data_IF_710496809526
#
_entry.id   IF_710496809526
#
_cell.length_a   1.000
_cell.length_b   1.000
_cell.length_c   1.000
_cell.angle_alpha   90.00
_cell.angle_beta   90.00
_cell.angle_gamma   90.00
#
_symmetry.space_group_name_H-M   'P 1'
#
loop_
_entity.id
_entity.type
_entity.pdbx_description
1 polymer ?
#
# COMPACT_ATOMS: atom_id res chain seq x y z
N UNK A 1 -27.23 -59.99 51.13
CA UNK A 1 -26.57 -58.25 51.76
C UNK A 1 -25.25 -58.58 50.93
N UNK A 2 -24.34 -57.99 50.61
CA UNK A 2 -23.20 -57.49 49.67
C UNK A 2 -22.57 -56.88 48.41
N UNK A 3 -23.52 -56.09 47.89
CA UNK A 3 -23.43 -55.05 46.69
C UNK A 3 -23.75 -54.02 47.08
N UNK A 4 -22.56 -52.86 47.93
CA UNK A 4 -23.17 -51.24 47.84
C UNK A 4 -21.71 -51.03 48.61
N UNK A 5 -20.83 -50.64 48.01
CA UNK A 5 -19.32 -50.16 48.61
C UNK A 5 -18.31 -49.89 47.90
N UNK A 6 -18.29 -49.75 46.54
CA UNK A 6 -17.11 -49.79 45.27
C UNK A 6 -17.32 -48.93 44.00
N UNK A 7 -18.42 -47.78 44.34
CA UNK A 7 -18.48 -46.71 43.52
C UNK A 7 -18.05 -45.26 44.13
N UNK A 8 -17.49 -45.04 44.66
CA UNK A 8 -17.18 -43.69 45.49
C UNK A 8 -15.82 -43.06 45.04
N UNK A 9 -14.94 -43.25 44.29
CA UNK A 9 -13.54 -43.28 44.09
C UNK A 9 -13.00 -42.54 42.69
N UNK A 10 -13.29 -40.94 42.65
CA UNK A 10 -12.06 -41.07 41.00
C UNK A 10 -13.47 -40.31 40.02
N UNK A 11 -14.71 -39.79 40.88
CA UNK A 11 -15.29 -39.07 39.55
C UNK A 11 -14.36 -37.23 39.64
N UNK A 12 -13.51 -37.08 40.61
CA UNK A 12 -13.30 -35.77 40.61
C UNK A 12 -12.14 -35.13 39.91
N UNK A 13 -11.94 -35.70 38.50
CA UNK A 13 -11.28 -35.13 37.22
C UNK A 13 -12.14 -33.36 37.22
N UNK A 14 -11.37 -32.73 37.99
CA UNK A 14 -11.79 -31.22 38.37
C UNK A 14 -11.82 -30.75 36.48
N UNK A 15 -13.20 -30.19 36.41
CA UNK A 15 -13.18 -29.07 34.72
C UNK A 15 -12.42 -28.22 35.46
N UNK A 16 -11.34 -27.91 35.21
CA UNK A 16 -10.37 -26.69 34.78
C UNK A 16 -11.09 -26.14 33.85
N UNK A 17 -11.74 -24.99 33.51
CA UNK A 17 -12.24 -24.06 32.60
C UNK A 17 -11.70 -23.49 32.02
N UNK A 18 -10.26 -24.09 30.95
CA UNK A 18 -9.33 -22.60 31.23
C UNK A 18 -9.87 -21.68 30.26
N UNK A 19 -10.85 -20.70 31.20
CA UNK A 19 -11.07 -19.20 30.62
C UNK A 19 -9.88 -18.74 29.89
N UNK A 20 -10.61 -19.26 27.93
CA UNK A 20 -9.88 -18.48 26.89
C UNK A 20 -9.76 -17.48 26.91
N UNK A 21 -9.05 -16.45 27.89
CA UNK A 21 -8.46 -14.79 27.37
C UNK A 21 -8.67 -14.60 26.07
N UNK A 22 -9.81 -13.77 25.48
CA UNK A 22 -9.90 -13.08 24.00
C UNK A 22 -8.23 -12.61 23.55
N UNK A 23 -7.66 -12.88 22.64
CA UNK A 23 -6.29 -12.19 22.50
C UNK A 23 -6.84 -11.21 21.72
N UNK A 24 -6.68 -10.29 21.74
CA UNK A 24 -6.80 -8.75 21.21
C UNK A 24 -6.09 -8.42 20.28
N UNK A 25 -5.98 -8.13 18.86
CA UNK A 25 -4.58 -7.34 17.74
C UNK A 25 -4.36 -6.40 18.24
N UNK A 26 -4.54 -5.90 19.68
CA UNK A 26 -4.56 -4.61 20.09
C UNK A 26 -3.23 -4.24 20.56
N UNK A 27 -2.61 -2.76 20.51
CA UNK A 27 -1.19 -2.22 20.99
C UNK A 27 -1.55 -2.42 22.32
N UNK A 28 -0.48 -2.38 23.32
CA UNK A 28 -0.15 -2.41 24.85
C UNK A 28 -0.60 -0.89 25.20
N UNK A 29 -1.18 -0.90 26.36
CA UNK A 29 -1.43 0.19 27.41
C UNK A 29 -2.93 0.01 27.91
N UNK A 30 -4.08 0.90 28.42
CA UNK A 30 -4.94 0.16 28.93
C UNK A 30 -6.23 0.50 28.55
N UNK A 31 -7.01 0.46 28.95
CA UNK A 31 -8.90 0.73 28.52
C UNK A 31 -9.94 0.25 29.02
N UNK A 32 -11.05 1.42 29.67
CA UNK A 32 -12.19 1.26 30.39
C UNK A 32 -12.98 0.55 29.06
N UNK A 33 -14.10 -0.31 29.57
CA UNK A 33 -14.64 -0.84 28.86
C UNK A 33 -16.05 -1.14 30.43
N UNK A 34 -16.89 -1.16 30.34
CA UNK A 34 -18.28 -1.60 31.11
C UNK A 34 -17.74 -0.57 32.59
N UNK A 35 -17.71 0.27 32.57
CA UNK A 35 -16.71 0.98 33.74
C UNK A 35 -15.55 0.09 34.24
N UNK A 36 -15.11 -0.92 33.70
CA UNK A 36 -13.92 -1.54 34.27
C UNK A 36 -12.53 -1.14 33.41
N UNK A 37 -11.51 -1.05 34.36
CA UNK A 37 -10.40 -0.71 33.64
C UNK A 37 -9.60 -1.90 33.43
N UNK A 38 -8.95 -2.42 32.30
CA UNK A 38 -8.37 -3.27 31.93
C UNK A 38 -7.08 -2.79 31.03
N UNK A 39 -5.86 -3.49 31.64
CA UNK A 39 -4.35 -3.62 30.87
C UNK A 39 -4.30 -4.62 29.39
N UNK A 40 -4.22 -3.96 28.66
CA UNK A 40 -3.49 -4.24 27.41
C UNK A 40 -2.07 -4.94 27.53
N UNK A 41 -1.55 -5.99 27.10
CA UNK A 41 -0.10 -6.40 27.22
C UNK A 41 0.47 -7.37 26.24
N UNK A 42 0.86 -7.40 25.52
CA UNK A 42 1.00 -8.41 24.00
C UNK A 42 -0.05 -9.09 23.73
N UNK A 43 -0.98 -8.12 23.48
CA UNK A 43 -2.37 -8.86 22.66
C UNK A 43 -3.68 -9.45 23.87
N UNK A 44 -2.61 -9.39 25.32
CA UNK A 44 -3.76 -9.46 26.39
C UNK A 44 -4.63 -8.93 27.03
N UNK A 45 -5.51 -9.07 27.36
CA UNK A 45 -6.14 -7.88 28.44
C UNK A 45 -6.85 -8.83 29.65
N UNK A 46 -6.24 -7.72 30.62
CA UNK A 46 -6.78 -8.39 31.93
C UNK A 46 -6.89 -7.05 33.07
N UNK A 47 -7.74 -7.42 33.63
CA UNK A 47 -7.83 -6.52 34.93
C UNK A 47 -7.36 -5.50 35.13
N UNK A 48 -7.12 -4.34 35.68
CA UNK A 48 -5.97 -3.50 36.36
C UNK A 48 -6.32 -3.46 37.43
N UNK A 49 -5.57 -4.45 38.36
CA UNK A 49 -5.76 -4.81 39.74
C UNK A 49 -4.56 -3.23 40.49
N UNK A 50 -4.08 -3.05 40.15
CA UNK A 50 -2.94 -1.83 40.42
C UNK A 50 -2.72 -0.36 39.40
N UNK A 51 -2.13 0.38 39.77
CA UNK A 51 -1.77 1.56 38.85
C UNK A 51 -0.44 1.24 37.92
N UNK A 52 -1.20 1.50 36.34
CA UNK A 52 0.07 1.17 35.19
C UNK A 52 0.62 2.27 34.91
N UNK A 53 2.02 2.60 34.77
CA UNK A 53 3.17 3.67 34.60
C UNK A 53 2.85 3.29 33.26
N UNK A 54 2.75 4.33 32.47
CA UNK A 54 2.95 4.68 30.95
C UNK A 54 4.58 5.37 30.62
N UNK A 55 4.93 4.97 29.38
CA UNK A 55 6.25 5.43 28.88
C UNK A 55 6.30 7.07 29.07
N UNK A 56 5.27 7.37 29.03
CA UNK A 56 5.58 8.92 29.08
C UNK A 56 5.74 9.76 30.38
N UNK A 57 5.23 8.48 31.39
CA UNK A 57 5.38 8.91 32.99
C UNK A 57 3.94 8.89 33.78
N UNK A 58 2.80 9.20 32.64
CA UNK A 58 1.58 9.39 32.66
C UNK A 58 1.36 7.66 33.79
N UNK A 59 0.40 8.02 34.63
CA UNK A 59 -0.29 6.78 35.51
C UNK A 59 -2.09 6.76 35.80
N UNK A 60 -1.98 5.55 34.86
CA UNK A 60 -3.42 5.02 34.80
C UNK A 60 -3.98 4.24 36.02
N UNK A 61 -5.29 5.07 37.04
CA UNK A 61 -5.37 3.67 38.08
C UNK A 61 -6.66 3.02 37.54
N UNK A 62 -6.86 1.94 38.54
CA UNK A 62 -8.07 0.95 38.64
C UNK A 62 -9.24 1.72 38.42
N UNK A 63 -8.94 3.23 39.18
CA UNK A 63 -11.05 3.30 38.99
C UNK A 63 -10.92 4.10 37.49
N UNK A 64 -9.43 4.50 36.41
CA UNK A 64 -9.96 4.97 35.48
C UNK A 64 -9.29 6.84 35.45
N UNK A 65 -8.81 6.87 36.29
CA UNK A 65 -8.30 8.00 36.75
C UNK A 65 -6.98 8.26 35.88
N UNK A 66 -6.66 8.40 34.82
CA UNK A 66 -5.07 9.08 34.93
C UNK A 66 -4.55 10.03 34.93
N UNK A 67 -3.70 9.73 35.40
CA UNK A 67 -2.70 11.42 35.71
C UNK A 67 -1.24 11.65 35.05
N UNK A 68 -1.54 12.89 34.15
CA UNK A 68 -0.72 12.83 33.36
C UNK A 68 0.46 13.98 34.05
N UNK A 69 1.72 13.44 33.34
CA UNK A 69 2.88 14.28 33.91
C UNK A 69 3.16 15.12 34.70
N UNK A 70 2.08 16.17 34.30
CA UNK A 70 1.55 17.89 34.50
C UNK A 70 1.07 17.38 35.71
N UNK A 71 0.60 16.52 36.33
CA UNK A 71 -0.31 16.65 37.36
C UNK A 71 -1.90 16.77 36.80
N UNK A 72 -2.06 16.49 35.52
CA UNK A 72 -3.71 16.86 35.28
C UNK A 72 -4.39 15.81 35.11
N UNK A 73 -5.64 15.71 35.73
CA UNK A 73 -6.63 14.22 36.30
C UNK A 73 -7.68 14.13 35.40
N UNK A 74 -7.96 13.36 34.44
CA UNK A 74 -8.75 12.64 33.79
C UNK A 74 -9.00 11.33 33.92
N UNK A 75 -11.02 11.38 33.82
CA UNK A 75 -11.19 9.80 33.60
C UNK A 75 -11.08 8.91 32.20
N UNK A 76 -10.56 8.19 32.11
CA UNK A 76 -10.72 7.64 31.22
C UNK A 76 -12.44 7.63 30.49
N UNK A 77 -12.94 7.84 29.46
CA UNK A 77 -14.12 7.61 28.88
C UNK A 77 -14.50 5.99 28.76
N UNK A 78 -15.53 5.33 28.80
CA UNK A 78 -15.91 4.22 28.27
C UNK A 78 -15.65 3.92 27.08
N UNK A 79 -15.25 2.93 26.78
CA UNK A 79 -14.41 2.49 25.23
C UNK A 79 -13.90 3.66 24.69
N UNK A 80 -13.10 4.15 25.36
CA UNK A 80 -11.54 4.72 25.10
C UNK A 80 -10.47 4.06 25.94
N UNK A 81 -9.32 3.95 25.02
CA UNK A 81 -8.07 3.79 26.05
C UNK A 81 -7.01 4.63 25.77
N UNK A 82 -6.11 4.09 26.26
CA UNK A 82 -4.81 5.26 26.40
C UNK A 82 -3.41 4.13 26.15
N UNK A 83 -2.77 4.77 25.00
CA UNK A 83 -1.65 4.31 24.49
C UNK A 83 -0.32 4.31 25.74
N UNK A 84 0.69 3.11 25.35
CA UNK A 84 1.71 3.11 26.33
C UNK A 84 2.64 5.10 26.33
N UNK A 85 2.09 5.68 25.17
CA UNK A 85 2.66 7.17 25.06
C UNK A 85 1.48 8.04 26.18
N UNK A 86 0.89 7.67 26.54
CA UNK A 86 -0.21 8.69 27.53
C UNK A 86 -1.54 8.99 26.46
N UNK A 87 -1.49 8.91 25.40
CA UNK A 87 -2.57 9.63 24.22
C UNK A 87 -3.44 8.37 25.06
N UNK A 88 -4.78 9.77 24.96
CA UNK A 88 -6.08 8.56 24.90
C UNK A 88 -6.95 8.72 23.35
N UNK A 89 -7.07 7.74 22.82
CA UNK A 89 -7.29 7.13 22.00
C UNK A 89 -8.97 6.30 21.97
N UNK A 90 -9.08 5.68 20.63
CA UNK A 90 -10.26 5.05 20.44
C UNK A 90 -9.89 3.35 20.59
N UNK A 91 -10.73 3.09 21.47
CA UNK A 91 -10.04 1.44 21.64
C UNK A 91 -10.46 0.55 20.26
N UNK A 92 -11.14 0.78 19.50
CA UNK A 92 -11.43 -0.29 18.09
C UNK A 92 -10.63 0.45 16.67
N UNK A 93 -10.48 1.11 16.82
CA UNK A 93 -9.58 2.31 15.70
C UNK A 93 -8.62 2.41 15.42
N UNK A 94 -8.09 3.25 16.88
CA UNK A 94 -6.41 3.36 17.30
C UNK A 94 -5.60 2.45 17.58
N UNK A 95 -5.93 1.67 18.52
CA UNK A 95 -5.64 0.67 18.83
C UNK A 95 -4.98 -0.85 18.07
N UNK A 96 -5.18 -0.75 16.74
CA UNK A 96 -4.89 -1.45 16.15
C UNK A 96 -3.79 -2.23 16.59
N UNK A 97 -2.84 -3.28 16.13
CA UNK A 97 -2.18 -3.46 16.12
C UNK A 97 -1.50 -3.50 14.44
N UNK A 98 -0.09 -2.86 14.41
CA UNK A 98 0.59 -3.29 12.58
C UNK A 98 -0.22 -4.77 11.95
N UNK A 99 0.13 -6.09 12.22
CA UNK A 99 -0.32 -7.03 12.41
C UNK A 99 -1.76 -7.01 11.82
N UNK A 100 -2.60 -6.49 12.63
CA UNK A 100 -3.81 -6.49 12.27
C UNK A 100 -4.59 -6.26 11.40
N UNK A 101 -4.02 -4.91 11.04
CA UNK A 101 -3.72 -3.83 10.12
C UNK A 101 -3.42 -4.79 8.79
N UNK A 102 -2.12 -5.31 8.70
CA UNK A 102 -1.87 -6.36 7.74
C UNK A 102 -2.93 -7.13 7.43
N UNK A 103 -3.33 -8.13 7.97
CA UNK A 103 -3.89 -9.00 8.05
C UNK A 103 -5.30 -8.43 7.67
N UNK A 104 -5.93 -6.86 7.95
CA UNK A 104 -7.34 -6.83 7.31
C UNK A 104 -7.11 -6.36 6.09
N UNK A 105 -5.81 -5.54 5.30
CA UNK A 105 -5.61 -5.26 4.14
C UNK A 105 -5.37 -6.30 3.56
N UNK A 106 -4.94 -7.45 3.77
CA UNK A 106 -5.23 -8.92 2.71
C UNK A 106 -6.20 -9.27 2.62
N UNK A 107 -6.80 -9.00 3.71
CA UNK A 107 -8.39 -9.61 3.96
C UNK A 107 -9.57 -8.32 2.87
N UNK A 108 -9.03 -7.51 2.35
CA UNK A 108 -10.17 -6.12 1.97
C UNK A 108 -9.59 -6.16 0.26
N UNK A 109 -8.15 -6.50 0.37
CA UNK A 109 -7.09 -6.09 -0.88
C UNK A 109 -6.43 -7.22 -1.63
N UNK A 110 -6.70 -7.94 -1.02
CA UNK A 110 -6.96 -9.76 -1.77
C UNK A 110 -4.89 -10.07 -1.62
N UNK A 111 -4.36 -9.15 -1.05
CA UNK A 111 -2.92 -9.71 -0.59
C UNK A 111 -1.75 -9.13 -1.14
N UNK A 112 -2.13 -8.30 -2.21
CA UNK A 112 -0.73 -7.88 -2.83
C UNK A 112 -0.80 -6.36 -2.00
N UNK A 113 -0.04 -5.59 -1.21
CA UNK A 113 -0.32 -4.71 -0.54
C UNK A 113 -0.07 -3.35 -1.73
N UNK A 114 -0.69 -3.61 -2.95
CA UNK A 114 -1.02 -2.63 -4.04
C UNK A 114 -2.39 -2.45 -4.48
N UNK A 115 -3.41 -1.75 -4.16
CA UNK A 115 -4.56 -1.99 -4.51
C UNK A 115 -4.37 -1.66 -6.18
N UNK A 116 -4.95 -2.77 -6.86
CA UNK A 116 -5.14 -2.94 -8.09
C UNK A 116 -6.13 -1.61 -8.59
N UNK A 117 -6.02 -0.62 -8.87
CA UNK A 117 -7.63 0.48 -9.23
C UNK A 117 -8.12 -0.79 -10.64
N UNK A 118 -8.95 -1.64 -10.48
CA UNK A 118 -9.63 -1.82 -11.39
C UNK A 118 -10.57 -1.30 -12.03
N UNK A 119 -10.32 -0.35 -13.25
CA UNK A 119 -10.42 1.11 -13.56
C UNK A 119 -10.06 1.85 -14.77
N UNK A 120 -8.70 1.64 -14.55
CA UNK A 120 -7.66 2.03 -15.60
C UNK A 120 -7.56 0.95 -16.43
N UNK A 121 -8.04 0.60 -17.50
CA UNK A 121 -7.98 -0.57 -18.49
C UNK A 121 -6.56 -0.57 -18.98
N UNK A 122 -5.84 -1.69 -18.35
CA UNK A 122 -4.58 -1.81 -18.99
C UNK A 122 -4.62 -2.14 -20.52
N UNK A 123 -5.51 -1.67 -20.87
CA UNK A 123 -5.57 -1.54 -22.31
C UNK A 123 -6.88 -0.89 -23.12
N UNK A 124 -6.66 -0.06 -23.24
CA UNK A 124 -7.73 1.10 -24.27
C UNK A 124 -6.76 1.18 -25.48
N UNK A 125 -5.86 1.09 -25.84
CA UNK A 125 -5.52 1.23 -27.40
C UNK A 125 -6.44 0.77 -28.32
N UNK A 126 -7.38 0.74 -29.03
CA UNK A 126 -8.51 0.16 -29.26
C UNK A 126 -7.67 -0.91 -30.79
N UNK A 127 -7.94 -1.74 -31.32
CA UNK A 127 -7.52 -2.71 -32.36
C UNK A 127 -7.78 -1.53 -33.25
N UNK A 128 -8.46 -0.44 -33.77
CA UNK A 128 -8.72 0.61 -34.53
C UNK A 128 -7.50 1.43 -34.53
N UNK A 129 -7.11 2.23 -33.67
CA UNK A 129 -6.11 2.97 -33.24
C UNK A 129 -4.58 2.07 -33.69
N UNK A 130 -4.45 1.08 -32.85
CA UNK A 130 -3.45 0.04 -33.35
C UNK A 130 -3.10 -0.24 -35.07
N UNK A 131 -4.09 -0.23 -35.64
CA UNK A 131 -3.84 -0.55 -37.30
C UNK A 131 -3.99 0.60 -38.20
N UNK A 132 -4.50 1.82 -37.39
CA UNK A 132 -4.24 3.41 -37.87
C UNK A 132 -2.79 3.49 -37.98
N UNK A 133 -2.15 3.07 -36.99
CA UNK A 133 -0.75 3.29 -36.34
C UNK A 133 0.17 3.12 -37.66
N UNK A 134 -0.39 1.37 -37.63
CA UNK A 134 0.52 0.64 -38.94
C UNK A 134 0.59 1.32 -40.24
N UNK A 135 -1.00 2.02 -40.60
CA UNK A 135 -1.00 2.44 -41.88
C UNK A 135 -0.22 3.95 -42.17
N UNK A 136 -0.59 4.50 -40.92
CA UNK A 136 0.68 5.49 -40.82
C UNK A 136 1.70 5.51 -41.38
N UNK A 137 2.52 4.39 -40.45
CA UNK A 137 4.10 3.89 -40.65
C UNK A 137 4.50 3.44 -41.97
N UNK A 138 3.44 2.89 -42.83
CA UNK A 138 3.39 2.51 -44.12
C UNK A 138 3.48 3.34 -45.08
N UNK A 139 2.65 4.38 -44.97
CA UNK A 139 2.55 5.85 -45.89
C UNK A 139 4.12 6.24 -45.47
N UNK A 140 4.43 6.68 -44.05
CA UNK A 140 5.63 7.75 -44.26
C UNK A 140 6.75 6.73 -44.37
N UNK A 141 7.17 5.18 -44.52
CA UNK A 141 8.34 4.77 -45.01
C UNK A 141 8.02 4.71 -46.70
N UNK A 142 6.62 4.69 -47.34
CA UNK A 142 6.54 4.77 -48.96
C UNK A 142 7.12 6.64 -49.45
N UNK A 143 6.79 7.46 -48.46
CA UNK A 143 7.01 8.95 -48.70
C UNK A 143 8.53 8.95 -48.55
N UNK A 144 9.54 8.35 -47.54
CA UNK A 144 11.14 8.32 -47.77
C UNK A 144 11.29 7.52 -48.99
N UNK A 145 11.09 6.15 -49.08
CA UNK A 145 11.21 5.68 -50.45
C UNK A 145 11.09 6.56 -51.48
N UNK A 146 9.86 7.54 -52.08
CA UNK A 146 9.71 8.28 -53.08
C UNK A 146 10.71 9.85 -53.09
N UNK A 147 11.07 10.17 -51.84
CA UNK A 147 12.24 11.01 -51.40
C UNK A 147 13.31 10.66 -51.83
N UNK A 148 13.79 9.65 -51.80
CA UNK A 148 15.33 8.83 -51.95
C UNK A 148 15.20 8.76 -53.61
N UNK A 149 14.15 8.07 -53.74
CA UNK A 149 14.06 8.29 -55.51
C UNK A 149 14.25 9.51 -56.39
N UNK A 150 13.54 10.10 -55.74
CA UNK A 150 13.86 11.69 -56.51
C UNK A 150 15.24 12.27 -56.47
N UNK A 151 15.93 11.82 -55.35
CA UNK A 151 17.21 12.62 -55.02
C UNK A 151 17.88 11.72 -55.50
N UNK A 152 17.87 10.71 -55.58
CA UNK A 152 18.54 9.66 -57.16
C UNK A 152 18.72 10.41 -58.13
N UNK A 153 17.36 10.50 -58.97
CA UNK A 153 17.22 11.18 -60.48
C UNK A 153 17.62 12.99 -60.15
N UNK A 154 17.47 13.38 -59.45
CA UNK A 154 18.09 14.60 -59.68
C UNK A 154 19.33 14.79 -59.43
N UNK A 155 20.21 13.68 -58.68
CA UNK A 155 21.85 13.11 -58.60
C UNK A 155 22.25 13.34 -60.42
N UNK A 156 21.34 11.82 -60.65
CA UNK A 156 21.55 11.68 -61.91
C UNK A 156 21.26 12.79 -63.48
N UNK A 157 20.30 13.44 -62.94
CA UNK A 157 20.53 14.45 -64.00
C UNK A 157 20.96 15.24 -64.06
N UNK A 158 21.41 15.90 -62.88
CA UNK A 158 22.20 16.99 -62.73
C UNK A 158 24.21 16.74 -63.14
N UNK A 159 24.42 15.41 -63.30
CA UNK A 159 25.61 14.99 -64.05
C UNK A 159 24.77 14.51 -65.52
N UNK A 160 23.68 14.19 -65.88
CA UNK A 160 23.79 13.85 -67.40
C UNK A 160 22.84 14.83 -68.13
N UNK A 161 22.78 15.86 -67.99
CA UNK A 161 22.41 16.70 -69.01
C UNK A 161 23.24 17.17 -69.71
N UNK A 162 22.72 16.81 -71.20
CA UNK A 162 23.84 17.11 -72.37
C UNK A 162 23.77 18.46 -72.35
N UNK A 163 24.75 19.10 -72.87
CA UNK A 163 25.26 20.17 -72.80
C UNK A 163 25.75 21.25 -71.33
N UNK A 164 25.73 20.56 -70.36
CA UNK A 164 25.88 20.81 -69.08
C UNK A 164 27.50 21.36 -69.24
N UNK A 165 28.24 19.86 -69.35
CA UNK A 165 29.92 19.90 -69.73
C UNK A 165 30.36 21.10 -70.35
N UNK A 166 29.85 20.77 -71.77
CA UNK A 166 29.91 22.27 -72.76
C UNK A 166 29.83 23.80 -72.03
N UNK A 167 28.58 24.21 -70.91
CA UNK A 167 28.35 25.30 -70.94
C UNK A 167 29.48 25.44 -69.49
N UNK A 168 29.53 24.55 -69.19
CA UNK A 168 30.72 24.93 -67.73
C UNK A 168 31.83 25.01 -68.92
N UNK A 169 32.56 24.38 -69.81
CA UNK A 169 33.61 24.50 -69.78
C UNK A 169 33.61 25.78 -70.94
N UNK A 170 32.71 26.51 -71.76
CA UNK A 170 32.44 27.86 -71.97
C UNK A 170 32.81 29.00 -70.59
N UNK A 171 32.00 28.97 -69.46
CA UNK A 171 32.09 29.76 -68.63
C UNK A 171 33.77 29.87 -67.59
N UNK A 172 34.09 28.74 -67.95
CA UNK A 172 35.39 28.37 -67.64
C UNK A 172 36.85 29.73 -68.19
N UNK A 173 36.10 29.54 -69.94
CA UNK A 173 36.99 30.25 -70.51
C UNK A 173 36.48 31.41 -70.65
N UNK A 174 35.49 31.89 -70.45
CA UNK A 174 35.04 33.44 -69.92
C UNK A 174 35.37 34.28 -68.72
N UNK A 175 35.95 33.42 -67.87
CA UNK A 175 36.14 33.64 -66.62
C UNK A 175 37.94 34.04 -66.69
N UNK A 176 38.78 33.53 -67.53
CA UNK A 176 39.92 34.14 -67.87
C UNK A 176 40.36 35.45 -67.83
N UNK A 177 40.63 36.13 -66.68
CA UNK A 177 41.15 37.51 -66.74
C UNK A 177 42.30 37.52 -67.81
N UNK A 178 42.86 38.36 -69.09
CA UNK A 178 43.82 38.91 -69.78
C UNK A 178 45.09 39.34 -68.79
#
# INVERSE_FOLDING_TARGET
MRRLLLTAVLSCFTLLALAQQPVYSLKDGAFRENGVVMKLQAGQAFRLEGPLTLNDGSVINPSGILVKKDGTRQLLPNGQAVNMQGVVVNLRDDMQSAQSIEQRNRAVAGGRGEAQITGLPANSVSPATVQQLQALERRVALLQQLTDRLADRTAQAVGAAPGAAALDEQLRGLGSPR
#
